data_IF_139922091072
#
_entry.id   IF_139922091072
#
_cell.length_a   1.000
_cell.length_b   1.000
_cell.length_c   1.000
_cell.angle_alpha   90.00
_cell.angle_beta   90.00
_cell.angle_gamma   90.00
#
_symmetry.space_group_name_H-M   'P 1'
#
loop_
_entity.id
_entity.type
_entity.pdbx_description
1 polymer ?
#
# COMPACT_ATOMS: atom_id res chain seq x y z
N UNK A 1 17.26 -2.70 -15.98
CA UNK A 1 16.50 -3.33 -15.38
C UNK A 1 16.36 -4.75 -15.90
N UNK A 2 16.79 -6.30 -15.41
CA UNK A 2 16.95 -7.01 -15.54
C UNK A 2 15.93 -7.87 -15.95
N UNK A 3 15.82 -8.70 -16.83
CA UNK A 3 14.76 -9.36 -17.38
C UNK A 3 13.62 -9.92 -16.75
N UNK A 4 14.51 -10.77 -15.87
CA UNK A 4 13.70 -11.46 -14.72
C UNK A 4 12.59 -10.86 -13.90
N UNK A 5 13.10 -9.21 -13.26
CA UNK A 5 11.85 -8.35 -12.32
C UNK A 5 11.14 -8.11 -13.28
N UNK A 6 11.51 -7.93 -14.38
CA UNK A 6 10.04 -6.98 -15.27
C UNK A 6 9.26 -8.45 -15.92
N UNK A 7 9.79 -9.59 -16.08
CA UNK A 7 8.73 -10.58 -15.74
C UNK A 7 7.94 -10.74 -14.45
N UNK A 8 8.20 -10.84 -13.11
CA UNK A 8 7.74 -10.79 -11.90
C UNK A 8 6.94 -9.96 -11.48
N UNK A 9 7.60 -8.65 -12.04
CA UNK A 9 6.36 -7.40 -12.06
C UNK A 9 5.41 -7.35 -12.59
N UNK A 10 4.84 -8.24 -13.50
CA UNK A 10 3.71 -8.61 -14.26
C UNK A 10 3.17 -9.75 -13.80
N UNK A 11 3.57 -10.51 -12.76
CA UNK A 11 2.79 -11.78 -12.32
C UNK A 11 2.18 -10.88 -11.26
N UNK A 12 0.82 -11.43 -10.96
CA UNK A 12 -0.03 -10.44 -10.08
C UNK A 12 -0.53 -9.31 -10.03
N UNK A 13 -0.55 -9.13 -11.38
CA UNK A 13 -1.50 -7.73 -11.52
C UNK A 13 -2.76 -8.35 -12.16
N UNK A 14 -4.10 -7.48 -12.07
CA UNK A 14 -5.42 -8.18 -12.28
C UNK A 14 -5.74 -6.59 -12.62
N UNK A 15 -6.80 -7.02 -13.73
CA UNK A 15 -7.90 -5.94 -13.47
C UNK A 15 -9.48 -5.88 -13.10
N UNK A 16 -9.68 -5.37 -12.22
CA UNK A 16 -11.34 -5.05 -11.20
C UNK A 16 -12.03 -4.07 -11.60
N UNK A 17 -13.28 -4.40 -11.80
CA UNK A 17 -14.30 -3.35 -11.87
C UNK A 17 -14.57 -3.08 -10.54
N UNK A 18 -14.93 -1.77 -9.73
CA UNK A 18 -15.34 -1.11 -8.53
C UNK A 18 -16.51 -0.25 -9.33
N UNK A 19 -17.50 -0.12 -8.63
CA UNK A 19 -18.40 0.36 -9.33
C UNK A 19 -18.52 1.15 -11.04
N UNK A 20 -18.14 0.61 -11.44
CA UNK A 20 -18.04 1.15 -12.86
C UNK A 20 -16.42 1.03 -13.36
N UNK A 21 -16.10 1.46 -12.86
CA UNK A 21 -14.63 2.12 -12.55
C UNK A 21 -13.64 1.20 -12.79
N UNK A 22 -12.98 0.84 -13.93
CA UNK A 22 -11.52 -0.43 -14.02
C UNK A 22 -10.19 0.48 -12.91
N UNK A 23 -10.13 -0.76 -12.16
CA UNK A 23 -8.65 -1.04 -10.92
C UNK A 23 -8.31 -1.56 -11.34
N UNK A 24 -6.87 -1.08 -12.21
CA UNK A 24 -5.60 -2.06 -12.28
C UNK A 24 -5.21 -2.38 -10.49
N UNK A 25 -4.33 -3.58 -10.39
CA UNK A 25 -4.45 -4.04 -8.80
C UNK A 25 -3.22 -5.03 -8.88
N UNK A 26 -2.31 -4.57 -8.26
CA UNK A 26 -0.59 -5.43 -8.44
C UNK A 26 -0.74 -6.06 -6.87
N UNK A 27 -0.37 -7.28 -6.88
CA UNK A 27 -0.24 -8.13 -6.08
C UNK A 27 1.08 -8.51 -5.29
N UNK A 28 2.03 -7.92 -4.50
CA UNK A 28 3.44 -8.20 -4.47
C UNK A 28 3.83 -8.46 -3.31
N UNK A 29 4.60 -9.92 -3.37
CA UNK A 29 5.19 -10.89 -2.39
C UNK A 29 6.93 -10.78 -2.26
N UNK A 30 7.09 -9.95 -3.42
CA UNK A 30 8.72 -9.97 -3.48
C UNK A 30 9.08 -8.42 -2.93
N UNK A 31 9.95 -8.10 -2.07
CA UNK A 31 11.08 -7.44 -1.81
C UNK A 31 11.48 -6.10 -3.48
N UNK A 32 11.93 -7.00 -4.59
CA UNK A 32 12.60 -6.46 -5.19
C UNK A 32 11.32 -5.70 -6.08
N UNK A 33 10.34 -6.16 -5.93
CA UNK A 33 8.92 -5.69 -6.90
C UNK A 33 8.76 -4.48 -5.98
N UNK A 34 8.61 -4.61 -5.05
CA UNK A 34 8.09 -3.12 -3.90
C UNK A 34 9.16 -2.16 -4.31
N UNK A 35 10.27 -2.54 -4.45
CA UNK A 35 11.38 -0.97 -4.91
C UNK A 35 10.64 -0.60 -6.59
N UNK A 36 10.55 -0.95 -7.48
CA UNK A 36 10.17 -0.82 -8.55
C UNK A 36 8.33 -0.10 -8.45
N UNK A 37 7.75 -1.14 -7.59
CA UNK A 37 5.92 -0.54 -7.69
C UNK A 37 6.24 1.04 -6.81
N UNK A 38 7.47 1.28 -5.81
CA UNK A 38 7.20 2.83 -5.28
C UNK A 38 7.59 3.44 -6.12
N UNK A 39 8.53 3.10 -7.17
CA UNK A 39 9.22 4.51 -8.03
C UNK A 39 7.85 4.64 -9.19
N UNK A 40 7.17 3.26 -9.84
CA UNK A 40 6.27 3.48 -10.64
C UNK A 40 4.96 4.39 -10.18
N UNK A 41 4.46 4.33 -9.11
CA UNK A 41 3.60 4.89 -8.20
C UNK A 41 4.27 6.33 -7.93
N UNK A 42 5.14 6.35 -7.59
CA UNK A 42 5.72 8.22 -7.56
C UNK A 42 5.85 8.56 -8.90
N UNK A 43 6.13 8.32 -9.77
CA UNK A 43 6.07 8.58 -11.32
C UNK A 43 4.99 8.64 -11.67
N UNK A 44 4.09 7.64 -11.60
CA UNK A 44 2.29 8.21 -11.98
C UNK A 44 1.25 9.07 -11.20
N UNK A 45 1.44 9.50 -9.91
CA UNK A 45 1.26 10.32 -9.36
C UNK A 45 1.14 12.06 -9.84
N UNK A 46 0.38 12.71 -10.51
CA UNK A 46 -0.28 13.88 -10.84
C UNK A 46 -0.17 14.59 -9.40
N UNK A 47 -1.27 14.30 -8.12
CA UNK A 47 -1.23 14.69 -7.10
C UNK A 47 -0.84 13.71 -6.01
N UNK A 48 0.29 14.66 -5.03
CA UNK A 48 0.74 13.33 -4.28
C UNK A 48 -0.20 12.91 -2.98
N UNK A 49 -1.29 12.41 -3.62
CA UNK A 49 -2.22 11.83 -2.52
C UNK A 49 -2.63 10.31 -2.98
N UNK A 50 -2.04 9.40 -1.89
CA UNK A 50 -2.54 8.07 -1.90
C UNK A 50 -3.58 8.00 -0.82
N UNK A 51 -4.32 6.50 -1.27
CA UNK A 51 -5.22 5.86 -0.78
C UNK A 51 -4.33 4.97 0.04
N UNK A 52 -4.41 4.59 1.43
CA UNK A 52 -3.72 3.83 2.22
C UNK A 52 -4.61 3.55 3.16
N UNK A 53 -4.43 1.77 3.06
CA UNK A 53 -5.50 0.92 3.66
C UNK A 53 -4.24 -0.60 4.31
N UNK A 54 -4.06 -0.90 5.77
CA UNK A 54 -3.51 -1.81 6.29
C UNK A 54 -4.42 -3.01 7.05
N UNK A 55 -3.99 -4.12 6.38
CA UNK A 55 -4.78 -5.59 6.79
C UNK A 55 -3.95 -5.80 7.32
N UNK A 56 -4.31 -6.59 8.71
CA UNK A 56 -3.84 -7.30 9.38
C UNK A 56 -4.15 -8.49 9.65
N UNK A 57 -3.55 -9.66 9.66
CA UNK A 57 -3.46 -11.43 9.83
C UNK A 57 -3.78 -11.46 11.58
N UNK A 58 -4.83 -11.55 11.59
CA UNK A 58 -5.55 -12.02 12.49
C UNK A 58 -4.32 -13.39 13.08
N UNK A 59 -3.39 -13.85 13.83
CA UNK A 59 -2.98 -15.09 14.06
C UNK A 59 -3.65 -15.54 15.20
N UNK A 60 -3.58 -16.67 15.56
CA UNK A 60 -4.54 -17.28 16.65
C UNK A 60 -3.83 -17.09 18.05
N UNK A 61 -2.55 -16.31 17.82
CA UNK A 61 -1.85 -15.99 19.19
C UNK A 61 -2.11 -14.88 19.64
N UNK A 62 -2.59 -13.75 19.02
CA UNK A 62 -2.78 -12.38 18.98
C UNK A 62 -0.84 -11.82 18.72
N UNK A 63 -0.26 -12.42 17.83
CA UNK A 63 0.70 -11.81 16.93
C UNK A 63 0.47 -11.24 16.05
N UNK A 64 0.70 -9.78 16.19
CA UNK A 64 0.12 -8.97 14.88
C UNK A 64 1.63 -9.11 14.06
N UNK A 65 1.92 -10.56 13.58
CA UNK A 65 2.57 -10.65 12.56
C UNK A 65 2.71 -10.48 10.89
N UNK A 66 3.13 -9.16 10.99
CA UNK A 66 2.82 -9.05 8.79
C UNK A 66 1.15 -8.78 8.74
N UNK A 67 1.15 -8.03 8.24
CA UNK A 67 -0.57 -7.31 7.30
C UNK A 67 -0.23 -7.37 6.16
N UNK A 68 -1.01 -6.63 5.59
CA UNK A 68 -0.87 -6.25 3.84
C UNK A 68 -0.89 -4.90 4.03
N UNK A 69 -0.18 -4.38 3.11
CA UNK A 69 -0.39 -2.49 2.88
C UNK A 69 -0.70 -2.35 1.87
N UNK A 70 -1.67 -1.66 1.29
CA UNK A 70 -2.31 -1.26 0.43
C UNK A 70 -2.36 0.32 0.31
N UNK A 71 -1.90 0.20 -1.31
CA UNK A 71 -1.59 1.61 -1.83
C UNK A 71 -2.33 1.63 -2.72
N UNK A 72 -3.32 2.88 -3.35
CA UNK A 72 -3.76 3.54 -4.27
C UNK A 72 -3.47 5.00 -4.90
N UNK A 73 -3.30 4.93 -5.84
CA UNK A 73 -2.84 5.95 -6.86
C UNK A 73 -4.22 6.06 -8.49
N UNK A 74 -4.85 6.85 -8.09
CA UNK A 74 -6.06 7.31 -9.33
C UNK A 74 -6.60 5.44 -9.54
N UNK A 75 -6.37 4.82 -10.14
CA UNK A 75 -6.84 3.67 -10.45
C UNK A 75 -6.28 2.45 -10.26
N UNK A 76 -5.02 2.45 -9.83
CA UNK A 76 -4.16 1.64 -9.52
C UNK A 76 -3.80 1.05 -7.94
N UNK A 77 -3.98 -0.01 -7.84
CA UNK A 77 -3.95 -0.46 -6.24
C UNK A 77 -3.29 -1.62 -6.63
N UNK A 78 -1.36 -0.88 -4.91
CA UNK A 78 -0.70 -2.30 -5.17
C UNK A 78 -0.92 -2.80 -3.36
N UNK A 79 -1.22 -4.30 -3.96
CA UNK A 79 -1.12 -5.17 -2.16
C UNK A 79 0.15 -5.61 -2.21
N UNK A 80 0.80 -5.10 -0.90
CA UNK A 80 2.06 -5.38 -0.80
C UNK A 80 1.88 -6.31 -0.01
N UNK A 81 1.95 -7.83 0.52
CA UNK A 81 1.75 -9.09 1.64
C UNK A 81 3.19 -9.15 2.30
N UNK A 82 3.12 -7.53 3.26
CA UNK A 82 4.37 -7.45 3.84
C UNK A 82 4.71 -9.02 4.88
N UNK A 83 3.43 -10.03 5.23
CA UNK A 83 4.05 -10.68 5.95
C UNK A 83 4.99 -11.92 4.74
N UNK A 84 5.04 -11.87 3.93
CA UNK A 84 5.45 -12.79 2.83
C UNK A 84 7.30 -12.81 2.84
N UNK A 85 7.18 -11.48 3.17
CA UNK A 85 9.13 -10.77 3.35
C UNK A 85 9.48 -11.24 4.93
N UNK A 86 10.70 -10.89 4.32
CA UNK A 86 12.26 -11.24 5.21
C UNK A 86 12.49 -10.01 6.01
N UNK A 87 11.96 -8.27 5.51
CA UNK A 87 11.74 -7.27 6.11
C UNK A 87 10.79 -6.58 5.28
N UNK A 88 10.46 -5.26 5.77
CA UNK A 88 9.86 -4.49 4.70
C UNK A 88 11.00 -3.56 4.23
N UNK A 89 10.91 -3.17 2.63
CA UNK A 89 11.69 -2.41 1.97
C UNK A 89 11.97 -1.08 2.64
N UNK A 90 13.08 -0.99 2.27
CA UNK A 90 13.68 0.44 2.55
C UNK A 90 12.79 1.76 1.66
N UNK A 91 12.73 1.59 0.32
CA UNK A 91 11.50 1.95 -0.75
C UNK A 91 10.33 2.18 -0.11
N UNK A 92 9.54 1.68 0.50
CA UNK A 92 8.42 1.61 1.19
C UNK A 92 8.08 2.25 2.19
N UNK A 93 9.39 1.93 3.56
CA UNK A 93 9.66 2.72 4.38
C UNK A 93 9.56 4.27 4.34
N UNK A 94 10.25 4.66 3.47
CA UNK A 94 10.73 6.20 2.67
C UNK A 94 9.75 6.47 2.28
N UNK A 95 8.78 5.89 1.49
CA UNK A 95 7.63 6.61 1.18
C UNK A 95 6.51 6.76 1.62
N UNK A 96 6.22 5.86 3.01
CA UNK A 96 4.90 6.18 4.10
C UNK A 96 5.80 7.71 4.77
N UNK A 97 7.13 7.95 5.22
CA UNK A 97 7.64 8.75 5.78
C UNK A 97 7.86 9.67 4.79
N UNK A 98 7.06 10.07 3.85
CA UNK A 98 7.52 11.14 2.61
C UNK A 98 6.71 12.18 3.12
N UNK A 99 6.67 13.44 4.13
CA UNK A 99 6.02 14.46 4.43
C UNK A 99 5.69 15.06 3.24
N UNK A 100 5.93 14.70 2.14
CA UNK A 100 5.06 15.45 0.79
C UNK A 100 4.08 14.53 -0.08
N UNK A 101 3.31 13.49 0.74
CA UNK A 101 2.25 12.80 0.27
C UNK A 101 1.11 13.07 1.34
N UNK A 102 0.29 12.99 1.13
CA UNK A 102 -1.14 13.17 1.82
C UNK A 102 -1.59 11.78 1.48
N UNK A 103 -1.85 10.75 2.41
CA UNK A 103 -2.32 9.95 2.83
C UNK A 103 -3.71 9.46 3.43
N UNK A 104 -4.69 9.12 2.35
CA UNK A 104 -6.40 8.95 3.26
C UNK A 104 -6.24 7.64 3.33
N UNK A 105 -6.42 7.40 4.45
CA UNK A 105 -6.96 5.82 5.12
C UNK A 105 -8.05 6.02 6.03
N UNK A 106 -9.01 5.10 5.99
CA UNK A 106 -10.25 5.14 7.21
C UNK A 106 -9.47 4.69 8.36
N UNK A 107 -10.35 5.51 9.46
CA UNK A 107 -9.77 5.06 10.99
C UNK A 107 -9.79 4.01 11.74
N UNK A 108 -9.89 2.97 11.62
CA UNK A 108 -10.23 1.51 11.71
C UNK A 108 -8.82 0.89 12.53
N UNK A 109 -7.74 1.65 11.77
CA UNK A 109 -6.39 1.41 12.26
C UNK A 109 -5.64 2.20 12.69
N UNK A 110 -6.22 2.56 14.49
CA UNK A 110 -5.14 3.95 15.56
C UNK A 110 -3.45 4.31 14.74
N UNK A 111 -3.85 5.55 14.55
CA UNK A 111 -2.00 6.10 14.06
C UNK A 111 -1.04 5.68 14.93
N UNK A 112 -1.33 5.20 15.72
CA UNK A 112 -0.38 5.08 16.89
C UNK A 112 0.24 3.35 16.43
N UNK A 113 -0.82 2.43 15.86
CA UNK A 113 -0.08 0.72 15.58
C UNK A 113 0.57 1.02 14.03
N UNK A 114 0.38 2.10 13.13
CA UNK A 114 0.98 2.26 12.15
C UNK A 114 2.02 3.06 12.37
N UNK A 115 2.22 4.21 12.97
CA UNK A 115 3.54 4.05 13.56
C UNK A 115 4.66 3.33 13.95
N UNK A 116 3.39 2.48 14.54
CA UNK A 116 4.42 1.77 15.99
C UNK A 116 5.14 0.11 15.17
N UNK A 117 4.46 0.25 13.49
CA UNK A 117 5.00 -0.74 12.60
C UNK A 117 5.95 -0.61 11.79
N UNK A 118 5.33 1.11 11.31
CA UNK A 118 5.94 0.96 10.34
C UNK A 118 6.49 2.52 10.15
N UNK A 119 6.96 2.86 11.05
CA UNK A 119 7.59 4.35 11.97
C UNK A 119 7.23 5.57 11.40
N UNK A 120 5.90 5.93 11.15
CA UNK A 120 5.68 6.78 10.14
C UNK A 120 4.73 7.72 11.22
N UNK A 121 4.59 9.44 11.10
CA UNK A 121 4.21 10.51 11.46
C UNK A 121 3.02 10.83 10.87
N UNK A 122 1.41 10.97 11.15
CA UNK A 122 0.38 11.18 10.55
C UNK A 122 0.21 12.45 10.84
N UNK A 123 -0.95 13.36 10.08
CA UNK A 123 -1.49 15.03 10.28
C UNK A 123 -2.30 14.75 8.91
N UNK A 124 -3.61 14.37 9.79
CA UNK A 124 -5.20 14.43 8.73
C UNK A 124 -6.48 13.88 8.99
N UNK A 125 -6.76 14.58 9.83
CA UNK A 125 -9.01 14.01 10.19
C UNK A 125 -9.56 14.62 9.20
N UNK A 126 -9.66 13.75 8.02
CA UNK A 126 -10.86 13.59 6.77
C UNK A 126 -11.14 12.62 6.45
N UNK A 127 -12.53 12.67 7.36
CA UNK A 127 -13.06 11.70 6.64
C UNK A 127 -13.69 12.10 5.16
N UNK A 128 -13.41 10.99 3.73
CA UNK A 128 -13.99 11.34 3.11
C UNK A 128 -15.22 9.71 2.73
N UNK A 129 -16.98 10.53 2.92
CA UNK A 129 -17.63 9.52 2.28
C UNK A 129 -18.34 8.81 3.40
N UNK A 130 -19.53 9.13 4.31
CA UNK A 130 -20.48 8.10 4.40
C UNK A 130 -21.09 7.99 2.98
N UNK A 131 -21.39 6.98 1.93
CA UNK A 131 -22.37 7.05 1.64
C UNK A 131 -23.36 6.10 1.92
N UNK A 132 -24.45 6.21 2.36
CA UNK A 132 -25.35 5.19 3.09
C UNK A 132 -25.51 4.68 1.75
N UNK A 133 -25.84 3.20 1.62
CA UNK A 133 -26.71 2.36 0.40
C UNK A 133 -27.22 2.32 1.32
#
# INVERSE_FOLDING_TARGET
MKPFQLYMSKMGTYEVEIHGVQVNVIVIDNEAVVDIEIAELRSSMKIPIVGLDVMFRNDLNNNFDSGCVVLCVDNCCSIILAHQMSSLPSSLRDFLADETISFVCKETTGPSYIRELYGCVWYGDTEIGQDKV
#
